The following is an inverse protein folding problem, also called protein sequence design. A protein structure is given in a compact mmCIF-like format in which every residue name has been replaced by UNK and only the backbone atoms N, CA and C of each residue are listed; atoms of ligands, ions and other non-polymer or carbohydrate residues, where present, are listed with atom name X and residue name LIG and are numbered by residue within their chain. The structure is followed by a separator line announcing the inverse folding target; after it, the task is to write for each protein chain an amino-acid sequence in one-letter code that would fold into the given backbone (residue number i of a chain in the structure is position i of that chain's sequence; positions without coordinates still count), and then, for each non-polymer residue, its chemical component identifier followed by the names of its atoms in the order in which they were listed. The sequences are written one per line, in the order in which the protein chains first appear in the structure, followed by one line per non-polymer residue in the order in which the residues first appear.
data_IF_442228711854
#
_entry.id   IF_442228711854
#
_cell.length_a   1.000
_cell.length_b   1.000
_cell.length_c   1.000
_cell.angle_alpha   90.00
_cell.angle_beta   90.00
_cell.angle_gamma   90.00
#
_symmetry.space_group_name_H-M   'P 1'
#
loop_
_entity.id
_entity.type
_entity.pdbx_description
1 polymer ?
#
# COMPACT_ATOMS: atom_id res chain seq x y z
N UNK A 1 34.26 3.12 -20.01
CA UNK A 1 33.50 1.72 -20.06
C UNK A 1 32.69 1.84 -18.53
N UNK A 2 31.35 1.08 -19.01
CA UNK A 2 30.48 0.75 -17.46
C UNK A 2 30.75 0.03 -16.57
N UNK A 3 30.84 0.26 -15.58
CA UNK A 3 31.27 -0.84 -14.66
C UNK A 3 29.79 -2.16 -14.23
N UNK A 4 30.10 -3.22 -14.71
CA UNK A 4 29.45 -4.37 -14.65
C UNK A 4 28.64 -4.57 -12.79
N UNK A 5 29.16 -3.90 -12.01
CA UNK A 5 28.75 -3.97 -10.74
C UNK A 5 27.46 -2.76 -10.53
N UNK A 6 27.37 -2.42 -11.47
CA UNK A 6 25.85 -0.85 -11.63
C UNK A 6 24.95 -1.49 -12.62
N UNK A 7 25.21 -2.97 -13.07
CA UNK A 7 23.90 -3.14 -13.99
C UNK A 7 22.34 -3.46 -12.91
N UNK A 8 21.59 -2.92 -13.46
CA UNK A 8 20.15 -3.66 -12.56
C UNK A 8 20.08 -4.69 -12.65
N UNK A 9 19.59 -4.79 -10.70
CA UNK A 9 19.39 -6.67 -10.52
C UNK A 9 17.81 -6.76 -10.51
N UNK A 10 17.11 -7.84 -10.84
CA UNK A 10 15.67 -8.32 -10.69
C UNK A 10 15.92 -8.22 -8.91
N UNK A 11 14.69 -7.96 -8.56
CA UNK A 11 14.33 -8.44 -7.39
C UNK A 11 12.97 -9.02 -7.04
N UNK A 12 13.29 -10.42 -6.24
CA UNK A 12 12.78 -11.55 -6.14
C UNK A 12 12.13 -11.80 -4.88
N UNK A 13 10.81 -12.01 -4.77
CA UNK A 13 10.15 -12.14 -3.23
C UNK A 13 9.35 -13.08 -2.73
N UNK A 14 10.28 -14.95 -2.30
CA UNK A 14 9.13 -15.40 -2.12
C UNK A 14 7.89 -15.03 -1.12
N UNK A 15 7.06 -15.70 -1.05
CA UNK A 15 5.85 -15.89 -0.59
C UNK A 15 5.77 -15.62 1.21
N UNK A 16 7.64 -16.62 1.66
CA UNK A 16 7.92 -16.22 3.30
C UNK A 16 8.00 -14.95 3.05
N UNK A 17 8.91 -14.19 2.13
CA UNK A 17 9.47 -12.60 2.46
C UNK A 17 8.45 -11.82 2.17
N UNK A 18 7.42 -12.02 1.15
CA UNK A 18 6.33 -11.23 1.45
C UNK A 18 5.44 -10.80 3.08
N UNK A 19 5.30 -12.40 3.95
CA UNK A 19 4.71 -12.67 4.97
C UNK A 19 5.97 -12.20 6.38
N UNK A 20 7.24 -11.88 6.34
CA UNK A 20 8.34 -11.94 6.98
C UNK A 20 8.11 -10.79 7.67
N UNK A 21 8.90 -9.47 8.78
CA UNK A 21 9.00 -8.85 9.00
C UNK A 21 9.06 -7.65 8.37
N UNK A 22 8.35 -6.42 8.92
CA UNK A 22 8.32 -5.22 8.32
C UNK A 22 8.57 -4.47 9.54
N UNK A 23 9.97 -3.13 9.06
CA UNK A 23 9.63 -2.14 9.86
C UNK A 23 8.68 -1.53 10.36
N UNK A 24 8.20 -0.94 11.52
CA UNK A 24 7.09 -0.31 12.23
C UNK A 24 7.53 1.05 11.95
N UNK A 25 6.36 1.87 11.21
CA UNK A 25 6.47 3.17 10.61
C UNK A 25 5.52 4.11 11.52
N UNK A 26 5.24 3.60 12.43
CA UNK A 26 3.98 4.81 13.46
C UNK A 26 2.97 4.34 13.35
N UNK A 27 2.05 5.33 14.28
CA UNK A 27 0.46 5.72 13.33
C UNK A 27 0.24 6.31 12.18
N UNK A 28 -0.45 5.78 11.57
CA UNK A 28 -1.12 6.58 10.75
C UNK A 28 -1.83 7.98 10.48
N UNK A 29 -1.20 8.84 10.21
CA UNK A 29 -1.59 10.44 10.34
C UNK A 29 -2.80 10.53 9.45
N UNK A 30 -3.72 10.81 10.44
CA UNK A 30 -4.72 11.76 9.84
C UNK A 30 -6.12 10.99 10.04
N UNK A 31 -5.70 9.52 10.65
CA UNK A 31 -6.66 8.51 11.01
C UNK A 31 -7.89 9.39 12.08
N UNK A 32 -9.21 9.33 11.86
CA UNK A 32 -10.22 9.68 12.18
C UNK A 32 -11.08 8.47 13.28
N UNK A 33 -10.71 7.45 12.94
CA UNK A 33 -11.14 5.73 13.67
C UNK A 33 -10.32 5.36 13.95
N UNK A 34 -10.37 4.77 15.09
CA UNK A 34 -9.22 4.02 15.75
C UNK A 34 -7.82 4.41 16.09
N UNK A 35 -6.99 4.00 16.03
CA UNK A 35 -5.87 4.03 16.22
C UNK A 35 -4.88 3.40 15.24
N UNK A 36 -4.80 3.31 14.19
CA UNK A 36 -4.03 2.57 13.17
C UNK A 36 -2.73 2.76 13.37
N UNK A 37 -1.70 1.56 13.02
CA UNK A 37 -0.61 1.81 13.27
C UNK A 37 0.43 1.17 11.75
N UNK A 38 1.08 1.63 11.18
CA UNK A 38 1.62 1.66 10.12
C UNK A 38 3.31 0.79 10.42
N UNK A 39 3.57 -0.51 9.09
CA UNK A 39 4.57 -0.77 9.24
C UNK A 39 4.67 -1.11 7.63
N UNK A 40 6.05 -1.18 7.05
CA UNK A 40 6.73 -1.05 5.86
C UNK A 40 8.07 -1.83 5.45
N UNK A 41 8.13 -2.28 4.27
CA UNK A 41 9.21 -2.74 3.82
C UNK A 41 9.51 -2.48 2.15
N UNK A 42 10.59 -1.17 1.89
CA UNK A 42 10.42 -0.98 0.45
C UNK A 42 11.54 -1.75 -0.54
N UNK A 43 10.73 -2.34 -1.66
CA UNK A 43 11.69 -2.83 -2.51
C UNK A 43 11.99 -2.41 -3.44
N UNK A 44 11.28 -1.40 -4.02
CA UNK A 44 11.97 -0.64 -4.94
C UNK A 44 11.87 0.76 -4.49
N UNK A 45 13.05 1.71 -4.72
CA UNK A 45 12.44 3.30 -4.39
C UNK A 45 13.78 3.71 -5.83
N UNK A 46 12.76 4.54 -6.79
CA UNK A 46 13.38 4.39 -8.09
C UNK A 46 12.66 6.46 -8.17
N UNK A 47 12.52 6.82 -7.31
CA UNK A 47 12.19 8.14 -7.49
C UNK A 47 10.62 8.09 -7.82
N UNK A 48 9.64 8.40 -9.04
CA UNK A 48 8.69 8.29 -9.47
C UNK A 48 7.97 7.09 -9.05
N UNK A 49 8.29 5.88 -8.84
CA UNK A 49 7.84 4.28 -9.18
C UNK A 49 8.58 3.84 -7.06
N UNK A 50 7.56 3.36 -6.68
CA UNK A 50 7.71 2.75 -5.25
C UNK A 50 7.11 1.47 -5.17
N UNK A 51 7.85 0.48 -4.83
CA UNK A 51 6.85 -0.73 -4.33
C UNK A 51 7.20 -1.14 -3.13
N UNK A 52 6.85 -2.11 -2.40
CA UNK A 52 6.54 -2.66 -1.15
C UNK A 52 5.96 -3.54 -0.65
N UNK A 53 6.03 -3.60 0.45
CA UNK A 53 4.96 -4.73 1.27
C UNK A 53 4.73 -3.66 2.56
N UNK A 54 3.56 -3.66 2.72
CA UNK A 54 2.90 -2.36 3.80
C UNK A 54 1.55 -3.11 4.69
N UNK A 55 1.48 -2.73 5.83
CA UNK A 55 0.90 -3.15 6.63
C UNK A 55 0.48 -2.38 7.51
N UNK A 56 -1.09 -2.19 8.02
CA UNK A 56 -1.51 -1.15 8.73
C UNK A 56 -2.69 -1.94 10.18
N UNK A 57 -2.75 -1.64 11.25
CA UNK A 57 -3.84 -2.18 12.28
C UNK A 57 -5.06 -1.71 11.67
N UNK A 58 -6.14 -1.90 12.46
CA UNK A 58 -7.78 -1.64 12.48
C UNK A 58 -7.47 0.12 12.54
N UNK A 59 -8.11 0.77 11.25
CA UNK A 59 -8.84 2.04 11.64
C UNK A 59 -9.40 2.60 10.33
N UNK A 60 -9.69 4.08 10.22
CA UNK A 60 -10.18 4.42 8.92
C UNK A 60 -9.17 6.41 8.82
N UNK A 61 -9.21 6.60 8.04
CA UNK A 61 -9.38 8.05 7.39
C UNK A 61 -9.95 8.07 6.00
N UNK A 62 -9.71 9.25 5.66
CA UNK A 62 -10.01 9.85 4.41
C UNK A 62 -8.97 10.16 3.72
N UNK A 63 -8.86 10.05 2.39
CA UNK A 63 -7.92 10.74 1.35
C UNK A 63 -8.81 11.54 0.28
N UNK A 64 -8.03 12.86 0.50
CA UNK A 64 -8.21 13.99 -1.02
C UNK A 64 -7.81 13.60 -1.91
N UNK A 65 -8.02 13.92 -2.94
CA UNK A 65 -7.27 14.20 -4.07
C UNK A 65 -5.73 13.38 -4.49
N UNK A 66 -5.70 12.01 -4.22
CA UNK A 66 -4.44 11.02 -4.43
C UNK A 66 -3.12 11.93 -5.47
N UNK A 67 -2.04 11.97 -4.73
CA UNK A 67 -0.96 12.62 -5.95
C UNK A 67 -0.37 11.63 -6.70
N UNK A 68 -0.90 10.04 -6.93
CA UNK A 68 0.21 9.11 -7.56
C UNK A 68 -1.35 7.71 -7.93
N UNK A 69 -1.17 7.21 -8.54
CA UNK A 69 -1.62 5.84 -8.75
C UNK A 69 -1.08 4.71 -8.53
N UNK A 70 -2.15 4.08 -7.03
CA UNK A 70 -1.18 2.69 -6.45
C UNK A 70 -2.35 1.69 -6.78
N UNK A 71 -1.32 0.50 -7.51
CA UNK A 71 -1.84 -0.95 -7.53
C UNK A 71 -1.69 -2.15 -6.10
N UNK A 72 -2.67 -2.57 -5.71
CA UNK A 72 -2.16 -3.36 -4.24
C UNK A 72 -2.84 -4.41 -4.48
N UNK A 73 -2.06 -5.66 -4.12
CA UNK A 73 -2.82 -6.87 -3.87
C UNK A 73 -2.29 -7.17 -2.20
N UNK A 74 -3.93 -7.15 -1.95
CA UNK A 74 -4.04 -7.98 -0.15
C UNK A 74 -3.57 -9.64 -0.45
N UNK A 75 -2.51 -9.63 0.94
CA UNK A 75 -2.06 -10.51 1.13
C UNK A 75 -2.76 -10.94 2.33
N UNK A 76 -3.62 -10.40 3.39
CA UNK A 76 -3.80 -10.79 4.51
C UNK A 76 -4.50 -9.41 4.96
N UNK A 77 -5.70 -10.50 5.97
CA UNK A 77 -6.63 -8.70 6.37
C UNK A 77 -7.89 -8.68 5.12
N UNK A 78 -8.54 -7.39 6.16
CA UNK A 78 -9.86 -7.22 5.39
C UNK A 78 -9.93 -5.09 5.64
N UNK A 79 -10.55 -4.94 4.28
CA UNK A 79 -10.53 -3.16 4.30
C UNK A 79 -11.61 -3.00 3.46
N UNK A 80 -12.47 -1.82 3.99
CA UNK A 80 -13.42 -1.39 2.85
C UNK A 80 -12.99 0.25 2.32
N UNK A 81 -13.05 0.24 0.88
CA UNK A 81 -12.71 1.04 0.30
C UNK A 81 -13.73 1.88 0.11
N UNK A 82 -14.24 3.33 0.15
CA UNK A 82 -15.24 3.91 -0.23
C UNK A 82 -14.68 4.87 -1.10
N UNK A 83 -15.76 4.80 -2.54
CA UNK A 83 -14.95 6.08 -3.22
C UNK A 83 -16.09 7.20 -3.09
N UNK A 84 -16.03 8.18 -3.69
CA UNK A 84 -16.61 9.87 -3.48
C UNK A 84 -17.89 9.74 -3.55
N UNK A 85 -18.70 8.75 -4.67
CA UNK A 85 -19.51 8.71 -4.88
C UNK A 85 -20.86 7.10 -3.93
N UNK A 86 -19.49 6.76 -3.12
CA UNK A 86 -20.44 5.72 -1.60
C UNK A 86 -20.12 4.97 -2.27
N UNK A 87 -19.84 4.25 -3.15
CA UNK A 87 -19.29 2.81 -4.00
C UNK A 87 -18.88 2.15 -3.28
N UNK A 88 -18.95 0.71 -2.27
CA UNK A 88 -17.76 0.39 -1.52
C UNK A 88 -17.02 -0.60 -2.27
N UNK A 89 -16.34 -0.99 -1.92
CA UNK A 89 -15.18 -2.23 -2.64
C UNK A 89 -14.31 -2.78 -1.21
N UNK A 90 -14.22 -4.23 -1.30
CA UNK A 90 -13.91 -5.03 -0.60
C UNK A 90 -12.60 -5.34 -0.69
N UNK A 91 -11.74 -5.18 0.26
CA UNK A 91 -10.46 -5.87 -0.09
C UNK A 91 -10.07 -6.93 0.95
N UNK A 92 -10.16 -8.04 0.57
CA UNK A 92 -9.88 -9.11 1.02
C UNK A 92 -8.26 -9.91 0.56
N UNK A 93 -8.03 -11.16 0.89
CA UNK A 93 -6.70 -11.76 0.65
C UNK A 93 -6.83 -12.32 -1.27
N UNK A 94 -5.84 -11.56 -2.16
CA UNK A 94 -6.25 -12.35 -3.18
C UNK A 94 -6.79 -11.02 -3.96
N UNK A 95 -7.24 -10.04 -3.63
CA UNK A 95 -7.38 -8.96 -4.58
C UNK A 95 -6.50 -8.08 -5.09
N UNK A 96 -6.83 -7.86 -6.21
CA UNK A 96 -6.40 -6.57 -6.74
C UNK A 96 -7.07 -5.19 -6.65
N UNK A 97 -6.82 -4.01 -6.48
CA UNK A 97 -7.37 -2.70 -6.10
C UNK A 97 -6.23 -1.71 -6.54
N UNK A 98 -6.99 -0.69 -7.89
CA UNK A 98 -6.41 0.53 -8.12
C UNK A 98 -7.17 1.56 -7.41
N UNK A 99 -6.38 2.33 -7.07
CA UNK A 99 -6.76 4.01 -6.55
C UNK A 99 -5.71 4.68 -7.91
N UNK A 100 -6.76 5.25 -8.63
CA UNK A 100 -6.41 6.57 -9.56
C UNK A 100 -5.80 7.39 -9.20
N UNK A 101 -4.87 8.17 -9.62
CA UNK A 101 -4.45 9.71 -9.37
C UNK A 101 -5.73 10.35 -9.28
N UNK A 102 -5.90 11.01 -8.44
CA UNK A 102 -6.99 11.82 -8.03
C UNK A 102 -8.00 11.70 -7.10
N UNK A 103 -8.05 10.11 -6.98
CA UNK A 103 -8.57 9.43 -6.23
C UNK A 103 -9.27 9.78 -4.80
N UNK A 104 -10.24 10.16 -3.95
CA UNK A 104 -10.51 10.90 -3.03
C UNK A 104 -11.89 9.51 -2.50
N UNK A 105 -11.42 9.53 -1.56
CA UNK A 105 -12.64 9.08 -0.77
C UNK A 105 -11.86 8.10 0.75
N UNK A 106 -12.61 6.67 1.23
CA UNK A 106 -11.81 6.65 2.50
C UNK A 106 -11.04 5.20 2.67
N UNK A 107 -10.69 5.05 3.57
CA UNK A 107 -10.34 3.48 3.60
C UNK A 107 -11.07 3.44 4.67
N UNK A 108 -11.09 1.88 5.36
CA UNK A 108 -11.62 1.40 6.82
C UNK A 108 -10.94 0.14 7.08
N UNK A 109 -10.23 0.05 7.67
CA UNK A 109 -9.70 -1.16 8.04
C UNK A 109 -10.45 -2.25 9.20
N UNK A 110 -10.82 -3.36 8.93
CA UNK A 110 -11.88 -4.24 9.66
C UNK A 110 -10.48 -5.24 10.65
N UNK A 111 -10.21 -6.07 10.00
CA UNK A 111 -8.67 -6.21 10.22
C UNK A 111 -7.16 -6.13 9.88
N UNK A 112 -6.45 -6.34 10.44
CA UNK A 112 -5.29 -5.78 9.93
C UNK A 112 -5.05 -6.63 8.66
N UNK A 113 -4.36 -5.14 7.95
CA UNK A 113 -4.63 -5.45 6.54
C UNK A 113 -3.03 -5.68 5.47
N UNK A 114 -2.32 -6.46 4.91
CA UNK A 114 -1.19 -6.20 4.69
C UNK A 114 -1.39 -6.82 3.02
N UNK A 115 -0.38 -5.82 2.40
CA UNK A 115 -0.68 -5.44 0.74
C UNK A 115 0.64 -5.63 0.26
N UNK A 116 0.99 -5.99 -1.23
CA UNK A 116 1.97 -5.55 -1.82
C UNK A 116 1.37 -4.08 -2.49
N UNK A 117 2.20 -3.36 -3.01
CA UNK A 117 1.75 -1.96 -3.25
C UNK A 117 3.05 -1.89 -4.68
N UNK A 118 2.80 -1.15 -5.33
CA UNK A 118 3.11 -0.30 -6.66
C UNK A 118 2.51 1.60 -6.59
N UNK A 119 3.32 2.08 -6.48
CA UNK A 119 2.99 3.36 -6.42
C UNK A 119 3.38 4.21 -7.48
N UNK A 120 2.73 4.94 -8.22
CA UNK A 120 3.33 6.08 -9.60
C UNK A 120 3.04 7.24 -9.46
N UNK A 121 4.11 8.30 -9.09
CA UNK A 121 3.78 9.80 -8.91
C UNK A 121 3.19 10.23 -9.94
N UNK A 122 2.19 11.19 -9.93
CA UNK A 122 2.51 12.23 -11.15
C UNK A 122 1.26 11.34 -12.65
N UNK A 123 0.95 9.41 -12.29
CA UNK A 123 0.32 9.20 -13.07
C UNK A 123 -0.93 8.44 -12.38
#
# INVERSE_FOLDING_TARGET
MADVSILPASINQAEADLFGSLEDTGPRVGADSGTPRTANRTLLDAGPLQCGVWECTPGGWSITNRPNTEVVHVLRGSARITDADGTVHQLRPGTVHVFPLGWSGRWDIDETIRKVYVTVEGL
#
